data_IF_694588515400
#
_entry.id   IF_694588515400
#
_cell.length_a   1.000
_cell.length_b   1.000
_cell.length_c   1.000
_cell.angle_alpha   90.00
_cell.angle_beta   90.00
_cell.angle_gamma   90.00
#
_symmetry.space_group_name_H-M   'P 1'
#
loop_
_entity.id
_entity.type
_entity.pdbx_description
1 polymer ?
#
# COMPACT_ATOMS: atom_id res chain seq x y z
N UNK A 1 -22.25 -16.33 -22.33
CA UNK A 1 -21.32 -15.23 -23.62
C UNK A 1 -21.70 -14.23 -23.11
N UNK A 2 -21.40 -13.31 -22.18
CA UNK A 2 -21.26 -12.06 -21.80
C UNK A 2 -20.74 -11.22 -23.41
N UNK A 3 -21.69 -9.87 -23.72
CA UNK A 3 -21.06 -9.35 -24.52
C UNK A 3 -20.72 -8.05 -23.26
N UNK A 4 -19.00 -7.59 -23.48
CA UNK A 4 -18.68 -6.39 -23.20
C UNK A 4 -19.68 -4.94 -23.68
N UNK A 5 -20.57 -4.48 -23.36
CA UNK A 5 -20.67 -3.49 -23.67
C UNK A 5 -19.51 -2.26 -23.12
N UNK A 6 -19.11 -1.74 -24.41
CA UNK A 6 -17.86 -0.83 -24.06
C UNK A 6 -18.51 0.46 -23.35
N UNK A 7 -19.76 0.45 -23.68
CA UNK A 7 -20.27 1.96 -22.92
C UNK A 7 -20.80 1.54 -21.61
N UNK A 8 -20.93 -0.26 -21.16
CA UNK A 8 -21.26 0.01 -19.60
C UNK A 8 -20.34 0.51 -18.39
N UNK A 9 -20.60 1.08 -17.65
CA UNK A 9 -19.60 1.79 -16.68
C UNK A 9 -20.02 1.12 -15.37
N UNK A 10 -19.24 0.93 -14.91
CA UNK A 10 -18.87 -0.21 -13.40
C UNK A 10 -18.86 0.84 -12.26
N UNK A 11 -17.82 0.28 -11.32
CA UNK A 11 -17.21 0.88 -10.19
C UNK A 11 -16.69 -0.11 -9.17
N UNK A 12 -15.52 1.06 -8.97
CA UNK A 12 -14.54 0.16 -7.76
C UNK A 12 -14.87 0.66 -6.47
N UNK A 13 -14.98 -0.19 -5.33
CA UNK A 13 -15.46 -0.14 -3.98
C UNK A 13 -14.63 -1.10 -3.34
N UNK A 14 -14.31 -0.59 -1.97
CA UNK A 14 -13.66 -1.50 -0.81
C UNK A 14 -13.26 -0.64 0.64
N UNK A 15 -12.47 -0.99 1.26
CA UNK A 15 -11.96 -0.57 2.40
C UNK A 15 -10.39 -0.14 1.92
N UNK A 16 -10.09 1.10 2.61
CA UNK A 16 -8.32 0.60 2.60
C UNK A 16 -7.95 1.04 3.96
N UNK A 17 -7.15 0.14 4.73
CA UNK A 17 -6.71 0.21 5.82
C UNK A 17 -4.99 0.78 5.57
N UNK A 18 -4.79 1.94 6.68
CA UNK A 18 -3.34 2.54 6.53
C UNK A 18 -3.17 3.21 8.27
N UNK A 19 -2.60 3.76 8.49
CA UNK A 19 -1.87 3.65 9.77
C UNK A 19 -1.59 5.81 9.62
N UNK A 20 -1.04 5.86 11.13
CA UNK A 20 0.20 7.72 11.36
C UNK A 20 -1.12 8.28 11.30
N UNK A 21 -1.33 9.47 10.24
CA UNK A 21 -1.94 10.64 11.27
C UNK A 21 -3.70 10.22 10.51
N UNK A 22 -4.81 11.00 11.32
CA UNK A 22 -5.96 10.90 10.82
C UNK A 22 -6.14 11.95 10.03
N UNK A 23 -5.14 13.26 10.20
CA UNK A 23 -4.98 14.63 9.08
C UNK A 23 -4.72 13.98 7.57
N UNK A 24 -3.75 12.92 7.49
CA UNK A 24 -3.38 12.76 6.32
C UNK A 24 -4.69 11.91 5.40
N UNK A 25 -5.11 12.38 3.86
CA UNK A 25 -5.84 11.79 3.23
C UNK A 25 -5.38 10.77 2.34
N UNK A 26 -6.23 9.62 2.22
CA UNK A 26 -5.78 8.48 1.04
C UNK A 26 -6.36 9.05 -0.42
N UNK A 27 -5.52 8.70 -0.92
CA UNK A 27 -5.41 8.86 -2.69
C UNK A 27 -5.95 7.85 -3.28
N UNK A 28 -6.41 7.74 -3.90
CA UNK A 28 -6.76 6.23 -4.93
C UNK A 28 -6.90 6.52 -5.88
N UNK A 29 -5.82 5.98 -7.12
CA UNK A 29 -6.32 6.30 -8.25
C UNK A 29 -6.50 4.91 -9.20
N UNK A 30 -7.41 5.17 -10.49
CA UNK A 30 -6.88 3.95 -11.42
C UNK A 30 -6.81 4.14 -12.43
N UNK A 31 -5.39 3.79 -12.88
CA UNK A 31 -4.65 3.93 -14.34
C UNK A 31 -5.32 2.95 -15.18
N UNK A 32 -5.41 3.56 -16.28
CA UNK A 32 -5.51 2.23 -17.34
C UNK A 32 -4.70 1.62 -18.09
N UNK A 33 -4.59 -0.02 -18.36
CA UNK A 33 -3.37 -0.68 -18.49
C UNK A 33 -2.99 0.16 -20.29
N UNK A 34 -1.57 0.24 -20.06
CA UNK A 34 -1.03 0.97 -21.04
C UNK A 34 -0.97 2.62 -21.15
N UNK A 35 -1.22 3.25 -19.87
CA UNK A 35 -1.31 4.41 -20.41
C UNK A 35 -0.66 4.86 -18.02
N UNK A 36 0.11 6.30 -18.16
CA UNK A 36 1.06 6.84 -17.08
C UNK A 36 0.04 7.48 -16.41
N UNK A 37 -0.98 7.90 -16.62
CA UNK A 37 -1.85 9.03 -15.88
C UNK A 37 -3.06 8.25 -15.51
N UNK A 38 -3.78 8.91 -14.22
CA UNK A 38 -5.10 8.20 -13.62
C UNK A 38 -6.18 8.55 -14.28
N UNK A 39 -7.08 7.56 -14.87
CA UNK A 39 -8.37 7.52 -15.79
C UNK A 39 -9.04 8.37 -14.44
N UNK A 40 -9.43 8.09 -13.52
CA UNK A 40 -10.06 7.86 -12.17
C UNK A 40 -9.53 8.45 -10.96
N UNK A 41 -10.11 8.97 -9.75
CA UNK A 41 -9.52 9.43 -9.04
C UNK A 41 -10.41 9.48 -7.77
N UNK A 42 -9.98 9.14 -6.52
CA UNK A 42 -10.74 9.86 -5.49
C UNK A 42 -10.18 9.98 -3.93
N UNK A 43 -10.03 10.79 -3.51
CA UNK A 43 -9.64 11.19 -2.29
C UNK A 43 -10.67 11.11 -0.99
N UNK A 44 -10.14 10.12 -0.40
CA UNK A 44 -10.60 10.37 1.26
C UNK A 44 -10.07 10.42 2.63
N UNK A 45 -10.78 10.59 3.96
CA UNK A 45 -10.37 10.68 4.76
C UNK A 45 -9.26 9.29 5.17
N UNK A 46 -8.63 9.95 5.99
CA UNK A 46 -8.32 8.16 6.92
C UNK A 46 -9.03 7.01 7.24
N UNK A 47 -10.42 7.86 8.01
CA UNK A 47 -11.03 7.04 8.19
C UNK A 47 -11.24 6.77 9.75
N UNK A 48 -12.03 5.94 10.08
CA UNK A 48 -12.29 5.29 11.59
C UNK A 48 -11.41 4.96 12.24
N UNK A 49 -10.25 5.07 13.31
CA UNK A 49 -8.96 4.85 13.98
C UNK A 49 -9.62 3.41 14.98
N UNK A 50 -8.66 2.36 15.05
CA UNK A 50 -8.97 1.06 15.74
C UNK A 50 -7.42 0.84 16.08
N UNK A 51 -7.08 0.78 17.46
CA UNK A 51 -5.93 1.09 18.12
C UNK A 51 -4.86 1.54 16.66
N UNK A 52 -3.78 1.20 16.06
CA UNK A 52 -3.19 2.23 15.21
C UNK A 52 -3.12 2.16 13.97
N UNK A 53 -4.47 1.44 13.45
CA UNK A 53 -4.96 1.24 12.05
C UNK A 53 -6.20 2.26 11.59
N UNK A 54 -5.76 2.99 11.17
CA UNK A 54 -7.22 3.50 10.78
C UNK A 54 -7.77 2.81 8.91
N UNK A 55 -9.52 2.69 8.88
CA UNK A 55 -9.98 2.00 8.15
C UNK A 55 -11.18 3.49 7.63
N UNK A 56 -11.12 3.08 6.29
CA UNK A 56 -11.94 3.93 5.06
C UNK A 56 -12.52 3.10 4.18
N UNK A 57 -13.88 3.56 3.65
CA UNK A 57 -14.45 2.86 2.50
C UNK A 57 -14.28 4.31 1.40
N UNK A 58 -14.39 3.46 0.25
CA UNK A 58 -14.41 4.47 -0.90
C UNK A 58 -15.26 3.80 -2.04
N UNK A 59 -15.63 4.26 -3.26
CA UNK A 59 -16.31 3.90 -4.13
C UNK A 59 -15.89 5.19 -5.18
N UNK A 60 -15.51 4.76 -6.19
CA UNK A 60 -15.29 5.04 -7.80
C UNK A 60 -16.46 4.47 -8.60
N UNK A 61 -16.98 5.37 -8.74
CA UNK A 61 -18.41 5.14 -10.07
C UNK A 61 -18.28 5.67 -11.39
N UNK A 62 -18.84 4.77 -12.33
CA UNK A 62 -18.78 5.38 -13.69
C UNK A 62 -17.73 5.23 -14.58
N UNK A 63 -17.12 3.96 -14.26
CA UNK A 63 -15.60 3.75 -14.86
C UNK A 63 -15.86 3.05 -16.08
N UNK A 64 -15.23 2.91 -17.03
CA UNK A 64 -15.48 2.26 -18.30
C UNK A 64 -14.76 0.84 -18.17
N UNK A 65 -15.46 -0.34 -18.81
CA UNK A 65 -15.08 -1.28 -19.11
C UNK A 65 -13.15 -1.54 -19.34
N UNK A 66 -12.89 -2.44 -19.01
CA UNK A 66 -11.10 -2.35 -18.86
C UNK A 66 -10.37 -3.23 -17.77
N UNK A 67 -9.44 -2.99 -17.88
CA UNK A 67 -8.24 -3.34 -16.67
C UNK A 67 -7.40 -1.83 -16.73
N UNK A 68 -7.16 -2.15 -14.98
CA UNK A 68 -6.69 -0.76 -14.41
C UNK A 68 -5.74 -1.77 -13.55
N UNK A 69 -4.68 -0.32 -13.37
CA UNK A 69 -3.73 -0.49 -12.28
C UNK A 69 -4.27 0.37 -10.85
N UNK A 70 -5.00 -0.16 -9.69
CA UNK A 70 -5.43 0.61 -8.59
C UNK A 70 -4.03 1.00 -8.14
N UNK A 71 -4.01 2.07 -7.66
CA UNK A 71 -2.25 2.74 -6.88
C UNK A 71 -3.23 3.40 -5.78
N UNK A 72 -2.73 3.44 -4.88
CA UNK A 72 -3.37 3.32 -2.77
C UNK A 72 -2.40 4.36 -2.38
N UNK A 73 -2.39 5.57 -2.25
CA UNK A 73 -1.11 6.20 -1.71
C UNK A 73 -1.94 7.00 -0.33
N UNK A 74 -0.87 7.17 0.61
CA UNK A 74 -1.14 8.19 1.74
C UNK A 74 0.53 8.67 1.90
N UNK A 75 0.51 9.88 2.86
CA UNK A 75 1.82 10.34 3.30
C UNK A 75 2.75 9.12 4.56
N UNK A 76 3.74 8.99 4.55
CA UNK A 76 4.62 8.30 4.88
C UNK A 76 4.61 6.79 4.75
N UNK A 77 3.19 6.19 3.23
CA UNK A 77 3.30 5.04 3.13
C UNK A 77 3.71 5.00 2.21
N UNK A 78 4.15 3.21 1.86
CA UNK A 78 4.91 3.45 0.54
C UNK A 78 3.33 2.92 0.04
N UNK A 79 3.21 3.29 -1.24
CA UNK A 79 2.56 3.28 -2.31
C UNK A 79 2.24 1.65 -2.97
N UNK A 80 0.99 1.44 -2.65
CA UNK A 80 0.37 -0.39 -3.10
C UNK A 80 -0.39 -0.18 -4.44
N UNK A 81 -0.26 -1.19 -5.45
CA UNK A 81 -0.81 -1.25 -6.61
C UNK A 81 -1.92 -2.68 -6.39
N UNK A 82 -2.63 -2.42 -7.06
CA UNK A 82 -3.42 -3.96 -7.64
C UNK A 82 -4.49 -3.53 -8.57
N UNK A 83 -4.08 -5.00 -9.32
CA UNK A 83 -4.91 -5.06 -10.37
C UNK A 83 -6.40 -5.02 -10.61
N UNK A 84 -6.98 -4.69 -11.13
CA UNK A 84 -9.20 -4.43 -11.07
C UNK A 84 -9.10 -4.49 -12.65
N UNK A 85 -9.98 -5.27 -12.99
CA UNK A 85 -10.96 -5.73 -13.88
C UNK A 85 -12.17 -4.90 -13.55
N UNK A 86 -12.78 -4.26 -14.82
CA UNK A 86 -14.04 -3.65 -14.46
C UNK A 86 -14.84 -4.18 -16.15
N UNK A 87 -16.27 -4.91 -15.47
CA UNK A 87 -16.55 -5.03 -16.91
C UNK A 87 -17.91 -4.43 -17.17
N UNK A 88 -18.53 -3.72 -16.11
CA UNK A 88 -20.08 -2.88 -16.35
C UNK A 88 -20.78 -3.31 -15.25
N UNK A 89 -19.97 -4.05 -14.01
CA UNK A 89 -20.49 -4.30 -12.85
C UNK A 89 -19.48 -3.63 -11.39
N UNK A 90 -19.79 -3.67 -10.43
CA UNK A 90 -19.44 -3.65 -9.02
C UNK A 90 -18.15 -4.65 -9.02
N UNK A 91 -17.11 -3.69 -8.56
CA UNK A 91 -15.96 -4.45 -8.28
C UNK A 91 -15.35 -4.22 -6.83
N UNK A 92 -15.32 -5.52 -6.10
CA UNK A 92 -14.97 -5.03 -4.84
C UNK A 92 -13.51 -5.32 -4.99
N UNK A 93 -12.18 -3.97 -4.13
CA UNK A 93 -11.24 -3.95 -4.43
C UNK A 93 -10.74 -3.48 -2.77
N UNK A 94 -10.38 -4.38 -1.65
CA UNK A 94 -9.82 -3.95 -0.49
C UNK A 94 -8.35 -3.48 -1.00
N UNK A 95 -7.73 -2.89 -0.06
CA UNK A 95 -6.28 -2.25 -0.31
C UNK A 95 -5.73 -2.38 1.34
N UNK A 96 -4.52 -2.66 1.81
CA UNK A 96 -3.80 -2.28 3.04
C UNK A 96 -2.71 -1.32 2.44
N UNK A 97 -1.92 -0.23 3.44
CA UNK A 97 -0.87 0.24 2.38
C UNK A 97 -0.23 0.26 4.44
N UNK A 98 1.02 0.65 4.38
CA UNK A 98 1.85 0.13 5.56
C UNK A 98 2.94 1.31 5.12
N UNK A 99 3.50 1.85 6.56
CA UNK A 99 4.34 2.81 6.72
C UNK A 99 5.61 2.46 6.21
N UNK A 100 6.53 3.59 5.03
CA UNK A 100 7.82 2.65 4.86
C UNK A 100 8.47 2.79 6.10
N UNK A 101 9.25 1.29 6.01
CA UNK A 101 9.87 0.30 7.26
C UNK A 101 9.14 -0.16 8.20
N UNK A 102 7.97 -0.05 8.33
CA UNK A 102 7.17 -0.82 9.17
C UNK A 102 6.89 -2.15 8.68
N UNK A 103 7.71 -3.32 8.44
CA UNK A 103 8.07 -4.42 7.74
C UNK A 103 7.20 -5.65 8.21
N UNK A 104 6.36 -5.42 9.69
CA UNK A 104 5.41 -6.37 9.92
C UNK A 104 4.22 -6.12 9.84
N UNK A 105 4.01 -5.14 9.45
CA UNK A 105 2.50 -4.11 9.15
C UNK A 105 1.74 -3.48 10.25
N UNK A 106 1.97 -3.55 11.27
CA UNK A 106 1.55 -2.93 12.89
C UNK A 106 0.80 -1.99 13.14
N UNK A 107 1.71 -0.83 12.26
CA UNK A 107 1.82 0.51 11.99
C UNK A 107 2.82 1.30 13.15
N UNK A 108 3.68 0.61 13.48
CA UNK A 108 4.79 1.26 14.68
C UNK A 108 6.19 0.35 13.91
N UNK A 109 7.02 1.86 13.78
CA UNK A 109 8.27 1.44 13.25
C UNK A 109 8.83 1.26 14.32
N UNK A 110 9.89 0.20 14.97
CA UNK A 110 10.37 -0.34 15.86
C UNK A 110 11.78 -1.31 15.66
N UNK A 111 11.85 -1.98 17.05
CA UNK A 111 13.09 -2.86 16.92
C UNK A 111 12.71 -4.13 16.16
N UNK A 112 11.21 -4.13 16.11
CA UNK A 112 10.66 -5.61 15.90
C UNK A 112 10.61 -5.73 14.36
N UNK A 113 10.78 -4.65 13.63
CA UNK A 113 11.26 -4.15 12.09
C UNK A 113 12.77 -4.62 11.94
N UNK A 114 13.46 -4.36 12.64
CA UNK A 114 14.50 -4.60 12.63
C UNK A 114 15.34 -5.66 12.64
N UNK A 115 14.64 -6.68 13.38
CA UNK A 115 14.63 -7.59 13.70
C UNK A 115 14.24 -8.35 12.73
N UNK A 116 13.33 -8.28 12.07
CA UNK A 116 12.54 -9.26 10.78
C UNK A 116 14.00 -8.87 9.53
N UNK A 117 14.20 -7.45 9.28
CA UNK A 117 15.20 -7.35 8.39
C UNK A 117 16.44 -7.91 8.72
N UNK A 118 16.81 -8.15 10.14
CA UNK A 118 18.16 -8.51 10.02
C UNK A 118 17.45 -10.02 10.17
N UNK A 119 16.68 -11.17 10.49
CA UNK A 119 16.23 -12.88 10.12
C UNK A 119 16.37 -12.83 9.00
N UNK A 120 15.84 -12.16 8.02
CA UNK A 120 15.74 -12.07 6.57
C UNK A 120 17.56 -12.04 5.87
N UNK A 121 18.38 -11.07 5.97
CA UNK A 121 19.74 -10.95 5.99
C UNK A 121 20.25 -12.18 6.11
N UNK A 122 20.19 -12.52 7.23
CA UNK A 122 20.76 -14.07 7.93
C UNK A 122 20.31 -15.37 7.36
N UNK A 123 19.24 -15.34 6.49
CA UNK A 123 18.60 -16.33 5.84
C UNK A 123 17.78 -17.28 6.86
N UNK A 124 17.09 -16.36 7.90
CA UNK A 124 16.10 -17.13 9.21
C UNK A 124 15.07 -16.67 8.39
N UNK A 125 13.81 -17.46 8.73
CA UNK A 125 12.48 -17.32 8.58
C UNK A 125 12.24 -16.22 9.15
N UNK A 126 11.37 -15.39 8.43
CA UNK A 126 10.96 -13.54 8.80
C UNK A 126 9.44 -13.32 8.40
N UNK A 127 8.98 -12.31 8.61
CA UNK A 127 7.87 -11.94 7.94
C UNK A 127 7.32 -11.14 6.44
N UNK A 128 8.74 -11.96 5.59
CA UNK A 128 9.13 -11.71 4.84
C UNK A 128 8.59 -13.05 3.73
N UNK A 129 8.50 -14.09 4.71
CA UNK A 129 8.17 -15.63 4.07
C UNK A 129 6.67 -15.65 4.10
N UNK A 130 5.94 -14.64 4.63
CA UNK A 130 4.33 -14.70 4.98
C UNK A 130 4.00 -14.07 3.59
N UNK A 131 2.59 -14.61 3.35
CA UNK A 131 1.40 -13.80 2.53
C UNK A 131 1.82 -14.49 1.16
N UNK A 132 1.22 -14.37 0.31
CA UNK A 132 1.04 -14.05 -1.07
C UNK A 132 2.74 -13.62 -1.60
N UNK A 133 2.24 -14.08 -2.66
CA UNK A 133 3.52 -13.09 -3.81
C UNK A 133 3.33 -12.03 -3.70
N UNK A 134 2.37 -11.30 -4.14
CA UNK A 134 2.07 -9.78 -3.72
C UNK A 134 2.70 -8.88 -2.58
N UNK A 135 1.79 -9.18 -1.31
CA UNK A 135 2.75 -9.21 -0.45
C UNK A 135 3.46 -8.88 0.25
N UNK A 136 4.08 -9.98 -0.31
CA UNK A 136 6.08 -10.50 -0.06
C UNK A 136 6.66 -9.40 -0.87
N UNK A 137 6.50 -9.15 -1.87
CA UNK A 137 7.12 -8.21 -2.93
C UNK A 137 6.30 -6.65 -2.37
N UNK A 138 5.22 -6.20 -1.94
CA UNK A 138 4.89 -5.24 -1.21
C UNK A 138 5.70 -5.16 0.13
N UNK A 139 6.35 -6.24 0.96
CA UNK A 139 7.08 -5.55 2.00
C UNK A 139 8.53 -5.56 1.91
N UNK A 140 9.17 -5.96 0.54
CA UNK A 140 10.42 -5.56 -0.07
C UNK A 140 10.57 -4.54 -0.20
N UNK A 141 9.46 -3.58 -0.91
CA UNK A 141 9.60 -2.36 -0.80
C UNK A 141 9.41 -1.42 0.13
N UNK A 142 8.37 -1.82 1.57
CA UNK A 142 8.31 -1.38 2.65
C UNK A 142 9.73 -1.10 3.37
N UNK A 143 10.25 -2.40 3.57
CA UNK A 143 11.85 -1.97 3.51
C UNK A 143 12.84 -1.59 3.45
N UNK A 144 12.63 -1.40 2.16
CA UNK A 144 13.80 -0.41 0.93
C UNK A 144 13.46 1.08 1.43
N UNK A 145 14.02 1.72 2.85
CA UNK A 145 13.85 2.94 2.83
C UNK A 145 14.60 3.94 2.20
N UNK A 146 15.66 3.41 1.96
CA UNK A 146 16.34 3.88 0.68
C UNK A 146 16.19 4.47 -0.55
N UNK A 147 14.99 3.36 -1.35
CA UNK A 147 14.51 2.89 -2.35
C UNK A 147 15.60 2.83 -3.38
N UNK A 148 16.95 2.27 -3.15
CA UNK A 148 18.18 1.89 -3.76
C UNK A 148 17.89 0.60 -4.41
N UNK A 149 16.38 -0.32 -4.20
CA UNK A 149 16.44 -1.62 -4.63
C UNK A 149 17.22 -2.62 -3.88
N UNK A 150 17.78 -1.97 -2.68
CA UNK A 150 18.41 -2.81 -1.49
C UNK A 150 18.08 -3.10 -0.75
N UNK A 151 18.34 -4.02 0.17
CA UNK A 151 17.72 -4.54 1.84
C UNK A 151 19.08 -4.81 2.57
N UNK A 152 19.63 -3.48 3.33
CA UNK A 152 20.46 -3.71 3.94
C UNK A 152 21.03 -2.96 5.51
N UNK A 153 22.25 -2.44 5.55
CA UNK A 153 22.45 -2.16 7.13
C UNK A 153 22.51 -0.75 7.09
N UNK A 154 22.10 -0.14 5.66
CA UNK A 154 21.74 1.49 5.79
C UNK A 154 19.96 1.65 6.40
N UNK A 155 19.08 0.96 5.55
CA UNK A 155 17.79 0.19 5.95
C UNK A 155 18.01 0.38 7.02
N UNK A 156 17.92 -0.90 7.79
CA UNK A 156 18.41 -0.93 9.45
C UNK A 156 18.95 0.10 10.07
N UNK A 157 19.59 0.70 9.74
CA UNK A 157 20.37 2.07 10.23
C UNK A 157 19.46 3.34 10.51
N UNK A 158 18.48 3.93 9.35
CA UNK A 158 17.51 4.27 8.94
C UNK A 158 16.09 4.07 10.00
N UNK A 159 15.64 2.79 10.50
CA UNK A 159 14.35 2.46 11.45
C UNK A 159 15.92 2.58 13.24
N UNK A 160 16.64 2.47 13.22
CA UNK A 160 17.43 2.55 14.48
C UNK A 160 17.79 3.94 15.10
N UNK A 161 17.88 4.60 13.94
CA UNK A 161 17.44 6.88 14.11
C UNK A 161 16.29 7.00 14.30
N UNK A 162 15.47 6.42 13.70
CA UNK A 162 14.08 6.92 14.27
C UNK A 162 13.62 6.82 15.47
N UNK A 163 13.82 5.51 15.57
CA UNK A 163 13.77 4.64 16.94
C UNK A 163 14.51 5.42 18.28
N UNK A 164 15.43 6.13 17.95
CA UNK A 164 16.07 6.67 19.23
C UNK A 164 15.57 8.50 18.60
N UNK A 165 15.08 8.62 18.28
CA UNK A 165 14.58 10.02 17.97
C UNK A 165 15.46 10.97 16.87
N UNK A 166 16.83 10.10 16.30
CA UNK A 166 17.42 10.75 15.56
C UNK A 166 17.09 11.19 14.33
N UNK A 167 17.77 12.27 13.56
CA UNK A 167 17.65 12.51 11.97
C UNK A 167 17.52 10.96 11.30
N UNK A 168 16.94 10.79 10.50
CA UNK A 168 16.13 9.76 9.79
C UNK A 168 15.03 10.12 8.70
N UNK A 169 15.20 9.23 7.62
CA UNK A 169 14.60 9.62 6.58
C UNK A 169 13.17 9.15 6.70
N UNK A 170 13.01 8.85 7.76
CA UNK A 170 11.43 8.30 8.08
C UNK A 170 10.78 9.45 8.82
N UNK A 171 11.05 10.12 9.15
CA UNK A 171 10.74 12.11 9.66
C UNK A 171 11.50 12.18 11.34
#
# INVERSE_FOLDING_TARGET
>A
YKIDDPNASGSVSGTVKSFNSASDKVTIQLIQQGHSEPAYETIVPSGTKEGNQYTVSYTISGIASGTYTMRVMKNKHVTREYTVTVSGEAVTQNAEIWLLGDVNGDGVRDMTDVVQICRRFNGKTSVFDNGDAETRAYRLKVADIYADNSIDTTDINQILRYYNGKSSVLG
#
